data_IF_688500088841
#
_entry.id   IF_688500088841
#
_cell.length_a   1.000
_cell.length_b   1.000
_cell.length_c   1.000
_cell.angle_alpha   90.00
_cell.angle_beta   90.00
_cell.angle_gamma   90.00
#
_symmetry.space_group_name_H-M   'P 1'
#
loop_
_entity.id
_entity.type
_entity.pdbx_description
1 polymer ?
#
# COMPACT_ATOMS: atom_id res chain seq x y z
N UNK A 1 -18.92 23.99 9.90
CA UNK A 1 -17.61 22.92 9.57
C UNK A 1 -18.67 21.90 8.31
N UNK A 2 -17.99 22.38 7.02
CA UNK A 2 -18.52 21.20 6.07
C UNK A 2 -18.21 19.42 6.83
N UNK A 3 -19.86 19.17 6.67
CA UNK A 3 -19.67 17.94 7.18
C UNK A 3 -19.01 17.20 5.56
N UNK A 4 -17.89 16.36 5.88
CA UNK A 4 -17.60 15.18 4.74
C UNK A 4 -18.50 14.73 4.29
N UNK A 5 -18.54 14.21 3.47
CA UNK A 5 -19.61 13.67 2.35
C UNK A 5 -18.85 12.04 2.66
N UNK A 6 -20.24 10.97 2.93
CA UNK A 6 -19.70 9.39 3.00
C UNK A 6 -18.28 9.16 1.49
N UNK A 7 -18.43 9.84 0.63
CA UNK A 7 -17.70 9.18 -0.57
C UNK A 7 -16.33 9.63 -0.76
N UNK A 8 -16.81 10.92 0.15
CA UNK A 8 -15.24 12.34 0.33
C UNK A 8 -14.28 11.02 1.68
N UNK A 9 -15.22 10.79 2.85
CA UNK A 9 -14.43 10.32 3.71
C UNK A 9 -13.75 8.46 3.06
N UNK A 10 -14.36 7.72 2.27
CA UNK A 10 -13.86 6.77 1.39
C UNK A 10 -12.62 7.15 0.13
N UNK A 11 -12.80 8.23 -0.11
CA UNK A 11 -11.85 8.46 -0.97
C UNK A 11 -10.68 8.60 -0.43
N UNK A 12 -10.44 9.21 0.77
CA UNK A 12 -9.29 9.42 1.58
C UNK A 12 -9.18 8.69 2.27
N UNK A 13 -10.07 7.42 2.90
CA UNK A 13 -9.51 6.28 3.22
C UNK A 13 -8.92 5.25 2.29
N UNK A 14 -9.02 5.29 1.09
CA UNK A 14 -8.46 4.53 0.31
C UNK A 14 -7.12 4.95 -0.35
N UNK A 15 -7.33 6.30 -0.94
CA UNK A 15 -6.38 6.77 -1.11
C UNK A 15 -4.94 6.50 0.19
N UNK A 16 -5.63 6.77 1.12
CA UNK A 16 -4.61 6.41 2.76
C UNK A 16 -3.82 5.25 2.78
N UNK A 17 -4.72 4.32 2.20
CA UNK A 17 -4.54 3.27 2.11
C UNK A 17 -3.42 2.80 1.35
N UNK A 18 -3.52 3.17 -0.03
CA UNK A 18 -2.80 3.19 -1.03
C UNK A 18 -1.33 3.80 -1.01
N UNK A 19 -1.24 4.58 -0.53
CA UNK A 19 -0.06 5.67 -0.30
C UNK A 19 0.48 5.03 0.86
N UNK A 20 0.29 4.35 2.15
CA UNK A 20 1.01 3.42 3.15
C UNK A 20 1.23 2.57 2.65
N UNK A 21 0.48 1.43 1.80
CA UNK A 21 0.60 0.46 1.12
C UNK A 21 2.04 0.65 -0.17
N UNK A 22 2.04 1.75 -0.62
CA UNK A 22 3.69 2.12 -1.93
C UNK A 22 4.74 2.75 -0.36
N UNK A 23 4.43 3.43 0.75
CA UNK A 23 5.71 3.39 1.36
C UNK A 23 6.07 2.07 2.01
N UNK A 24 5.59 1.45 1.97
CA UNK A 24 5.38 -0.32 2.71
C UNK A 24 6.44 -0.41 1.82
N UNK A 25 5.63 -1.13 0.65
CA UNK A 25 6.04 -1.42 -0.55
C UNK A 25 7.94 -1.25 -0.59
N UNK A 26 8.02 0.16 -0.72
CA UNK A 26 9.53 1.23 -0.84
C UNK A 26 10.37 1.07 0.31
N UNK A 27 9.80 0.97 1.86
CA UNK A 27 10.75 0.50 2.74
C UNK A 27 11.55 -0.87 2.74
N UNK A 28 9.93 -2.07 2.05
CA UNK A 28 10.78 -3.59 2.41
C UNK A 28 11.71 -3.46 1.58
N UNK A 29 11.70 -3.29 0.31
CA UNK A 29 12.64 -3.36 -0.99
C UNK A 29 14.15 -2.49 -0.42
N UNK A 30 13.68 -1.43 0.52
CA UNK A 30 14.97 -0.50 0.64
C UNK A 30 16.25 -1.49 1.75
N UNK A 31 15.26 -1.87 2.95
CA UNK A 31 15.59 -2.70 3.76
C UNK A 31 16.35 -3.84 3.21
N UNK A 32 15.96 -4.35 2.34
CA UNK A 32 15.96 -5.63 1.36
C UNK A 32 17.45 -5.51 1.00
N UNK A 33 17.73 -4.06 0.34
CA UNK A 33 19.17 -4.25 -0.18
C UNK A 33 20.23 -3.95 1.04
N UNK A 34 20.01 -3.60 1.75
CA UNK A 34 20.93 -3.54 3.12
C UNK A 34 21.28 -4.17 4.04
N UNK A 35 19.97 -5.15 4.18
CA UNK A 35 20.54 -6.54 4.79
C UNK A 35 20.97 -8.02 4.14
N UNK A 36 21.95 -8.22 4.91
CA UNK A 36 23.05 -9.46 4.42
C UNK A 36 22.75 -10.70 4.79
N UNK A 37 21.79 -10.72 5.61
CA UNK A 37 21.41 -12.66 6.54
C UNK A 37 20.01 -12.51 5.41
N UNK A 38 20.47 -13.91 4.24
CA UNK A 38 19.77 -14.26 3.62
C UNK A 38 18.18 -14.53 3.88
N UNK A 39 18.00 -15.25 5.36
CA UNK A 39 16.55 -15.27 5.71
C UNK A 39 15.56 -14.35 5.67
N UNK A 40 16.57 -13.27 6.67
CA UNK A 40 15.52 -12.19 6.72
C UNK A 40 15.60 -11.14 5.27
N UNK A 41 16.46 -11.04 4.05
CA UNK A 41 16.38 -10.76 2.61
C UNK A 41 14.93 -11.61 2.44
N UNK A 42 14.74 -12.46 2.42
CA UNK A 42 13.89 -13.28 1.98
C UNK A 42 12.54 -12.80 2.67
N UNK A 43 12.31 -13.14 3.94
CA UNK A 43 11.28 -12.19 4.30
C UNK A 43 10.73 -10.84 4.28
N UNK A 44 11.57 -10.05 3.95
CA UNK A 44 11.33 -8.42 3.75
C UNK A 44 10.83 -8.53 1.87
N UNK A 45 11.44 -9.41 1.03
CA UNK A 45 11.06 -9.75 -0.42
C UNK A 45 10.08 -10.34 -0.50
N UNK A 46 9.42 -11.14 0.31
CA UNK A 46 7.99 -11.38 0.59
C UNK A 46 6.96 -10.51 0.69
N UNK A 47 7.77 -9.79 1.86
CA UNK A 47 6.79 -8.11 2.36
C UNK A 47 6.23 -7.55 1.29
N UNK A 48 7.56 -7.36 0.70
CA UNK A 48 7.47 -6.20 -0.74
C UNK A 48 6.33 -6.75 -1.49
N UNK A 49 6.49 -8.02 -2.16
CA UNK A 49 5.30 -8.73 -2.52
C UNK A 49 4.05 -8.44 -2.25
N UNK A 50 3.74 -8.63 -1.08
CA UNK A 50 2.40 -8.55 -0.57
C UNK A 50 1.85 -7.18 -0.58
N UNK A 51 2.68 -6.04 -0.51
CA UNK A 51 2.08 -4.85 -0.76
C UNK A 51 2.09 -4.37 -1.96
N UNK A 52 3.03 -5.41 -2.86
CA UNK A 52 2.52 -4.82 -4.41
C UNK A 52 1.31 -5.53 -4.49
N UNK A 53 0.69 -6.80 -4.44
CA UNK A 53 -0.43 -7.58 -4.19
C UNK A 53 -1.91 -6.48 -3.24
N UNK A 54 -1.43 -6.14 -2.06
CA UNK A 54 -2.47 -4.86 -1.53
C UNK A 54 -2.61 -3.77 -2.70
N UNK A 55 -1.60 -3.33 -3.53
CA UNK A 55 -1.90 -2.14 -3.94
C UNK A 55 -2.90 -2.25 -5.39
N UNK A 56 -2.33 -3.29 -6.07
CA UNK A 56 -2.70 -4.00 -6.60
C UNK A 56 -4.31 -3.72 -6.78
N UNK A 57 -5.22 -5.13 -5.24
CA UNK A 57 -6.72 -5.05 -4.79
C UNK A 57 -6.80 -3.51 -4.26
N UNK A 58 -6.01 -2.35 -4.54
CA UNK A 58 -6.48 -1.26 -3.81
C UNK A 58 -6.84 -0.58 -4.94
N UNK A 59 -6.16 -0.40 -5.86
CA UNK A 59 -6.71 0.25 -7.53
C UNK A 59 -7.79 -0.80 -7.92
N UNK A 60 -7.94 -1.58 -8.04
CA UNK A 60 -8.66 -2.53 -8.49
C UNK A 60 -10.06 -1.88 -7.80
N UNK A 61 -10.24 -2.21 -6.39
CA UNK A 61 -11.38 -1.37 -5.71
C UNK A 61 -11.52 0.15 -5.65
N UNK A 62 -10.40 1.16 -6.09
CA UNK A 62 -10.72 2.15 -6.36
C UNK A 62 -11.30 2.37 -7.12
N UNK A 63 -10.76 1.82 -8.59
CA UNK A 63 -11.50 1.99 -9.65
C UNK A 63 -12.74 1.44 -9.52
N UNK A 64 -13.41 0.76 -9.31
CA UNK A 64 -14.43 -0.06 -8.79
C UNK A 64 -15.47 1.29 -8.40
N UNK A 65 -15.07 1.51 -6.97
CA UNK A 65 -15.84 2.83 -6.36
C UNK A 65 -15.82 4.19 -7.45
N UNK A 66 -15.12 4.43 -8.49
CA UNK A 66 -15.46 5.85 -9.02
C UNK A 66 -14.29 6.73 -7.94
N UNK A 67 -13.30 6.35 -7.39
CA UNK A 67 -12.68 6.60 -6.64
C UNK A 67 -11.06 7.14 -7.19
N UNK A 68 -10.79 8.36 -6.99
CA UNK A 68 -9.76 8.89 -7.65
C UNK A 68 -8.46 9.42 -6.44
#
# INVERSE_FOLDING_TARGET
MSQLTQKDIQNNTFKRAYDMEVLLQAKFAYVAKQIQNKSLKKLLKTLEMTAQGHLAELKQEMNKLDIK
#
